data_IF_721688450927
#
_entry.id   IF_721688450927
#
_cell.length_a   1.000
_cell.length_b   1.000
_cell.length_c   1.000
_cell.angle_alpha   90.00
_cell.angle_beta   90.00
_cell.angle_gamma   90.00
#
_symmetry.space_group_name_H-M   'P 1'
#
loop_
_entity.id
_entity.type
_entity.pdbx_description
1 polymer ?
#
# COMPACT_ATOMS: atom_id res chain seq x y z
N UNK A 1 -13.35 -21.57 -22.20
CA UNK A 1 -13.26 -21.06 -20.75
C UNK A 1 -12.12 -21.25 -20.37
N UNK A 2 -11.81 -19.86 -20.24
CA UNK A 2 -10.31 -19.80 -19.43
C UNK A 2 -10.46 -18.70 -19.07
N UNK A 3 -10.64 -18.18 -17.55
CA UNK A 3 -10.97 -17.72 -16.74
C UNK A 3 -10.08 -16.36 -16.43
N UNK A 4 -10.66 -15.03 -17.10
CA UNK A 4 -10.10 -13.91 -16.78
C UNK A 4 -10.22 -13.56 -15.20
N UNK A 5 -9.26 -13.82 -14.71
CA UNK A 5 -8.49 -13.50 -13.52
C UNK A 5 -7.67 -12.19 -13.89
N UNK A 6 -8.74 -11.15 -13.97
CA UNK A 6 -8.44 -10.01 -14.11
C UNK A 6 -7.81 -9.50 -12.67
N UNK A 7 -6.36 -9.70 -13.07
CA UNK A 7 -5.70 -8.88 -11.81
C UNK A 7 -6.29 -8.00 -11.06
N UNK A 8 -7.11 -7.66 -10.23
CA UNK A 8 -8.00 -6.78 -9.84
C UNK A 8 -7.01 -6.59 -8.60
N UNK A 9 -5.46 -6.07 -8.87
CA UNK A 9 -4.95 -5.63 -7.50
C UNK A 9 -5.40 -5.81 -5.74
N UNK A 10 -5.23 -7.19 -5.97
CA UNK A 10 -5.57 -7.81 -4.89
C UNK A 10 -4.87 -7.54 -3.70
N UNK A 11 -5.31 -6.36 -2.63
CA UNK A 11 -4.81 -6.52 -1.07
C UNK A 11 -4.90 -7.41 -0.38
N UNK A 12 -3.58 -8.41 -0.17
CA UNK A 12 -3.84 -9.46 0.48
C UNK A 12 -3.24 -8.98 2.17
N UNK A 13 -4.03 -9.54 3.29
CA UNK A 13 -3.59 -9.32 4.69
C UNK A 13 -2.64 -9.90 4.46
N UNK A 14 -1.34 -9.96 5.27
CA UNK A 14 0.01 -10.75 5.97
C UNK A 14 -0.07 -10.45 7.00
N UNK A 15 0.46 -11.84 8.00
CA UNK A 15 1.25 -11.54 9.27
C UNK A 15 2.81 -11.59 9.03
N UNK A 16 3.14 -11.39 7.99
CA UNK A 16 4.46 -11.53 7.74
C UNK A 16 5.04 -9.96 8.03
N UNK A 17 4.58 -8.84 8.82
CA UNK A 17 5.04 -7.76 9.15
C UNK A 17 7.02 -7.33 8.68
N UNK A 18 7.81 -8.05 9.18
CA UNK A 18 9.39 -8.03 8.58
C UNK A 18 9.19 -8.08 7.16
N UNK A 19 8.90 -8.74 6.53
CA UNK A 19 8.61 -8.87 4.97
C UNK A 19 8.88 -7.01 4.07
N UNK A 20 8.04 -6.62 4.59
CA UNK A 20 7.11 -5.66 4.45
C UNK A 20 8.24 -3.88 4.48
N UNK A 21 9.25 -3.98 5.69
CA UNK A 21 10.13 -3.30 5.11
C UNK A 21 10.72 -2.39 4.01
N UNK A 22 10.08 -1.17 3.94
CA UNK A 22 10.55 -0.75 2.43
C UNK A 22 9.30 -0.98 1.28
N UNK A 23 8.00 -1.10 1.78
CA UNK A 23 6.83 -1.18 1.08
C UNK A 23 5.80 -0.31 1.63
N UNK A 24 5.06 0.10 0.97
CA UNK A 24 3.99 1.08 1.07
C UNK A 24 2.69 -0.23 1.78
N UNK A 25 2.20 0.32 2.77
CA UNK A 25 1.27 -0.76 3.69
C UNK A 25 -0.15 0.27 3.76
N UNK A 26 -1.03 -0.80 4.07
CA UNK A 26 -2.39 -0.26 4.82
C UNK A 26 -2.81 -0.81 6.13
N UNK A 27 -2.46 -0.28 7.22
CA UNK A 27 -2.93 -0.34 8.18
C UNK A 27 -4.92 -0.21 8.58
N UNK A 28 -5.32 -0.79 9.14
CA UNK A 28 -6.32 -1.00 9.31
C UNK A 28 -6.46 -1.74 10.88
N UNK A 29 -7.51 -1.30 11.62
CA UNK A 29 -7.62 -1.22 12.99
C UNK A 29 -9.49 -1.78 13.06
N UNK A 30 -9.43 -3.23 13.50
CA UNK A 30 -10.86 -3.77 13.31
C UNK A 30 -11.55 -3.67 11.64
N UNK A 31 -10.77 -3.76 11.02
CA UNK A 31 -11.62 -4.12 9.66
C UNK A 31 -11.92 -2.51 9.01
N UNK A 32 -11.78 -1.15 9.65
CA UNK A 32 -11.31 0.01 9.45
C UNK A 32 -10.23 0.32 9.09
N UNK A 33 -10.29 1.54 7.78
CA UNK A 33 -8.95 2.05 7.10
C UNK A 33 -8.47 2.95 8.36
N UNK A 34 -6.94 2.57 8.67
CA UNK A 34 -6.49 3.20 9.79
C UNK A 34 -6.03 4.28 9.29
N UNK A 35 -4.83 3.76 8.53
CA UNK A 35 -3.75 4.48 7.48
C UNK A 35 -2.47 3.88 7.13
N UNK A 36 -2.34 4.59 5.56
CA UNK A 36 -1.24 4.17 4.80
C UNK A 36 0.15 4.96 4.73
N UNK A 37 1.06 4.06 5.11
CA UNK A 37 2.18 4.75 5.05
C UNK A 37 3.61 3.73 4.22
N UNK A 38 4.90 3.89 4.41
CA UNK A 38 5.79 3.53 4.17
C UNK A 38 6.38 2.65 5.12
N UNK A 39 6.66 1.40 5.58
CA UNK A 39 6.94 0.85 6.69
C UNK A 39 8.31 0.83 6.67
N UNK A 40 8.88 1.89 7.48
CA UNK A 40 10.42 2.09 7.76
C UNK A 40 11.06 0.84 8.34
N UNK A 41 10.73 0.32 9.44
CA UNK A 41 11.15 -0.88 10.42
C UNK A 41 10.37 -1.64 11.03
N UNK A 42 10.38 -2.92 11.16
CA UNK A 42 9.70 -3.93 11.76
C UNK A 42 10.04 -5.12 12.93
N UNK A 43 9.34 -5.60 13.53
CA UNK A 43 10.14 -6.56 14.56
C UNK A 43 10.44 -7.56 14.15
N UNK A 44 11.38 -8.52 14.06
CA UNK A 44 11.53 -9.75 13.84
C UNK A 44 10.63 -10.73 13.91
N UNK A 45 10.03 -10.68 14.90
CA UNK A 45 8.71 -11.89 15.32
C UNK A 45 7.62 -11.28 14.82
N UNK A 46 7.35 -9.93 13.76
CA UNK A 46 6.41 -9.85 13.09
C UNK A 46 5.25 -9.27 13.73
N UNK A 47 5.52 -9.17 15.60
CA UNK A 47 4.59 -8.26 16.62
C UNK A 47 4.47 -6.95 16.59
N UNK A 48 5.61 -6.22 15.72
CA UNK A 48 4.83 -4.81 15.28
C UNK A 48 5.78 -4.20 14.37
N UNK A 49 5.22 -3.03 13.80
CA UNK A 49 5.87 -2.47 12.74
C UNK A 49 5.98 -0.64 12.91
N UNK A 50 7.07 -0.18 12.30
CA UNK A 50 7.38 1.27 12.04
C UNK A 50 6.42 2.08 11.12
N UNK A 51 5.64 2.53 10.46
CA UNK A 51 5.37 3.68 9.98
C UNK A 51 6.28 4.89 9.44
N UNK A 52 6.64 4.92 8.59
CA UNK A 52 7.82 6.44 8.31
C UNK A 52 6.68 7.69 8.60
N UNK A 53 7.50 8.76 9.12
CA UNK A 53 6.45 10.00 9.05
C UNK A 53 6.18 10.38 7.39
N UNK A 54 5.22 10.57 7.20
CA UNK A 54 4.67 10.61 5.96
C UNK A 54 3.84 12.58 6.24
N UNK A 55 4.53 13.64 5.52
CA UNK A 55 3.88 14.79 5.50
C UNK A 55 3.81 15.42 6.88
N UNK A 56 2.75 15.77 7.62
CA UNK A 56 2.01 16.16 8.75
C UNK A 56 2.35 14.89 9.62
N UNK A 57 2.17 13.77 9.32
CA UNK A 57 2.14 12.37 10.41
C UNK A 57 3.57 12.25 10.64
N UNK A 58 3.70 12.27 11.98
CA UNK A 58 5.29 11.39 12.76
C UNK A 58 4.98 9.86 12.20
N UNK A 59 6.32 9.90 12.88
CA UNK A 59 6.60 8.52 12.76
C UNK A 59 5.94 7.60 13.37
N UNK A 60 5.15 6.42 13.36
CA UNK A 60 4.14 5.49 14.40
C UNK A 60 4.37 4.12 14.43
N UNK A 61 4.28 3.65 15.73
CA UNK A 61 4.19 2.27 15.88
C UNK A 61 3.01 1.45 15.63
N UNK A 62 3.32 0.29 15.10
CA UNK A 62 1.90 -0.34 14.90
C UNK A 62 2.25 -1.66 15.76
N UNK A 63 1.41 -2.49 16.75
CA UNK A 63 1.24 -3.59 17.23
C UNK A 63 0.07 -4.40 16.91
N UNK A 64 0.81 -5.34 16.60
CA UNK A 64 -0.09 -6.77 16.18
C UNK A 64 -1.23 -7.23 17.34
N UNK A 65 -0.51 -7.14 18.37
CA UNK A 65 -1.19 -7.52 19.56
C UNK A 65 -2.67 -6.45 20.09
N UNK A 66 -2.70 -5.14 19.39
CA UNK A 66 -3.57 -4.49 19.36
C UNK A 66 -4.70 -4.49 18.78
N UNK A 67 -4.58 -5.62 17.59
CA UNK A 67 -5.23 -5.66 16.74
C UNK A 67 -5.10 -5.30 15.19
N UNK A 68 -4.17 -4.48 14.91
CA UNK A 68 -3.93 -3.79 13.61
C UNK A 68 -3.44 -5.03 12.37
N UNK A 69 -4.45 -4.98 11.65
CA UNK A 69 -4.37 -5.36 10.26
C UNK A 69 -3.34 -4.82 9.21
N UNK A 70 -2.46 -5.19 8.68
CA UNK A 70 -1.63 -4.82 7.29
C UNK A 70 -2.05 -5.80 6.32
N UNK A 71 -2.26 -4.63 5.08
CA UNK A 71 -2.70 -5.18 4.17
C UNK A 71 -1.55 -4.44 2.74
N UNK A 72 -0.98 -5.69 2.19
CA UNK A 72 -0.14 -4.98 1.26
C UNK A 72 -0.93 -5.96 -0.32
N UNK A 73 -0.62 -4.89 -1.31
CA UNK A 73 -0.59 -5.01 -2.91
C UNK A 73 0.55 -5.80 -3.38
N UNK A 74 0.35 -7.41 -2.96
CA UNK A 74 1.63 -7.79 -3.52
C UNK A 74 1.66 -7.70 -5.41
N UNK A 75 2.46 -6.95 -5.46
CA UNK A 75 3.18 -6.88 -7.03
C UNK A 75 2.96 -8.21 -7.52
N UNK A 76 2.11 -8.31 -9.12
CA UNK A 76 2.18 -9.97 -9.38
C UNK A 76 3.75 -9.91 -9.84
N UNK A 77 4.14 -11.19 -9.42
CA UNK A 77 5.36 -12.02 -9.51
C UNK A 77 5.29 -12.18 -11.29
N UNK A 78 5.46 -10.97 -11.99
CA UNK A 78 5.72 -11.15 -13.42
C UNK A 78 7.07 -10.47 -13.87
N UNK A 79 7.97 -11.16 -13.95
CA UNK A 79 9.82 -10.63 -14.22
C UNK A 79 9.24 -9.63 -15.63
N UNK A 80 8.08 -9.16 -16.16
CA UNK A 80 7.93 -8.69 -17.14
C UNK A 80 7.30 -7.11 -17.03
N UNK A 81 6.90 -6.40 -15.65
CA UNK A 81 6.26 -6.14 -15.52
C UNK A 81 6.72 -4.79 -14.71
N UNK A 82 7.70 -4.16 -15.75
CA UNK A 82 8.18 -2.82 -15.70
C UNK A 82 7.30 -1.78 -15.85
N UNK A 83 6.42 -1.73 -16.81
CA UNK A 83 5.20 -0.85 -16.94
C UNK A 83 4.31 -0.38 -16.52
N UNK A 84 3.40 -1.45 -15.47
CA UNK A 84 2.67 -0.87 -14.92
C UNK A 84 2.69 -0.66 -13.79
N UNK A 85 3.45 -0.22 -13.02
CA UNK A 85 3.64 0.60 -11.82
C UNK A 85 3.58 2.01 -12.51
N UNK A 86 4.34 2.72 -13.51
CA UNK A 86 3.86 3.61 -14.20
C UNK A 86 2.90 4.05 -14.63
N UNK A 87 1.69 3.26 -14.89
CA UNK A 87 0.11 3.83 -15.22
C UNK A 87 -0.42 3.98 -13.96
N UNK A 88 0.11 3.44 -12.85
CA UNK A 88 -1.06 3.72 -11.51
C UNK A 88 -0.61 5.13 -11.29
N UNK A 89 0.65 5.94 -11.45
CA UNK A 89 1.18 6.96 -11.52
C UNK A 89 0.42 8.03 -12.22
N UNK A 90 0.63 7.67 -13.42
CA UNK A 90 -0.22 8.48 -14.34
C UNK A 90 -1.84 9.12 -14.37
N UNK A 91 -2.55 7.96 -13.70
CA UNK A 91 -3.82 8.05 -12.99
C UNK A 91 -4.36 8.88 -12.26
N UNK A 92 -3.22 9.67 -11.64
CA UNK A 92 -3.53 10.89 -11.01
C UNK A 92 -3.32 12.72 -11.09
N UNK A 93 -3.01 12.07 -12.47
CA UNK A 93 -2.27 13.32 -13.14
C UNK A 93 -3.52 13.94 -14.37
N UNK A 94 -4.08 13.09 -14.43
CA UNK A 94 -5.55 13.66 -15.68
C UNK A 94 -6.68 14.50 -15.43
N UNK A 95 -6.84 14.73 -14.07
CA UNK A 95 -7.68 15.59 -13.43
C UNK A 95 -7.59 16.70 -13.22
N UNK A 96 -6.26 17.30 -14.00
CA UNK A 96 -5.79 19.20 -13.38
C UNK A 96 -6.01 20.04 -14.64
N UNK A 97 -6.11 19.63 -15.69
CA UNK A 97 -6.29 20.48 -17.03
C UNK A 97 -7.58 20.80 -17.68
N UNK A 98 -8.96 20.64 -16.90
CA UNK A 98 -10.28 21.51 -17.05
C UNK A 98 -10.72 22.31 -16.63
N UNK A 99 -9.72 23.12 -16.60
CA UNK A 99 -10.04 24.32 -15.81
C UNK A 99 -9.62 25.91 -17.04
N UNK A 100 -10.43 25.92 -18.71
CA UNK A 100 -10.89 27.16 -18.82
C UNK A 100 -9.89 28.12 -19.47
N UNK A 101 -10.43 29.21 -20.32
CA UNK A 101 -11.44 29.25 -20.94
C UNK A 101 -10.54 29.03 -22.76
N UNK A 102 -12.15 29.37 -23.72
CA UNK A 102 -11.75 29.80 -25.16
C UNK A 102 -12.69 31.12 -25.40
N UNK A 103 -11.98 32.21 -25.17
CA UNK A 103 -11.68 33.30 -26.17
C UNK A 103 -13.63 34.07 -26.59
#
# INVERSE_FOLDING_TARGET
MESEIVSRASMHRTDQWQSLVGKIVQVRLVGEFYRQGLVEDAMPDASGLWIAPEGAFEREFIDAASGFEVWTSLYPRSRWDRTAASEMVAKKAEVREQIAPRA
#
